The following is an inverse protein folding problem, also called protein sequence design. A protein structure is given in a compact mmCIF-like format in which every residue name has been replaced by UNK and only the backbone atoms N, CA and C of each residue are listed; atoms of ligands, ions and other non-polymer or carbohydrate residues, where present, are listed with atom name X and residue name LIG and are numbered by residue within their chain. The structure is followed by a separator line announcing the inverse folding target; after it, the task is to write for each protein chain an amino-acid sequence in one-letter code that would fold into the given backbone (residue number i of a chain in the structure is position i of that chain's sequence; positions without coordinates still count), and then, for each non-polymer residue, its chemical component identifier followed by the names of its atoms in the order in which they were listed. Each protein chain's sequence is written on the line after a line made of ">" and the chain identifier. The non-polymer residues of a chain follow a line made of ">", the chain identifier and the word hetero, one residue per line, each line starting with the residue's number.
data_IF_753509959832
#
_entry.id   IF_753509959832
#
_cell.length_a   1.000
_cell.length_b   1.000
_cell.length_c   1.000
_cell.angle_alpha   90.00
_cell.angle_beta   90.00
_cell.angle_gamma   90.00
#
_symmetry.space_group_name_H-M   'P 1'
#
loop_
_entity.id
_entity.type
_entity.pdbx_description
1 polymer ?
#
# COMPACT_ATOMS: atom_id res chain seq x y z
N UNK A 1 0.83 -3.05 2.40
CA UNK A 1 1.12 -1.45 3.11
C UNK A 1 1.02 -1.39 4.57
N UNK A 2 1.47 -0.52 5.30
CA UNK A 2 0.99 -0.70 7.03
C UNK A 2 0.65 1.09 7.39
N UNK A 3 -0.01 1.33 7.12
CA UNK A 3 -0.23 2.90 6.59
C UNK A 3 -0.18 3.51 8.21
N UNK A 4 -0.51 3.32 9.58
CA UNK A 4 -0.46 3.79 10.66
C UNK A 4 -1.59 4.47 10.90
N UNK A 5 -2.71 4.64 9.99
CA UNK A 5 -4.01 5.42 10.06
C UNK A 5 -4.77 5.56 11.24
N UNK A 6 -5.12 6.87 11.45
CA UNK A 6 -5.48 7.02 13.27
C UNK A 6 -4.49 7.08 14.21
N UNK A 7 -3.05 6.02 13.59
CA UNK A 7 -2.42 6.01 15.38
C UNK A 7 -0.94 6.88 14.71
N UNK A 8 -0.69 7.93 13.61
CA UNK A 8 0.44 8.58 13.18
C UNK A 8 0.15 9.94 12.23
N UNK A 9 0.95 10.97 12.84
CA UNK A 9 0.80 11.71 11.34
C UNK A 9 0.96 11.28 9.92
N UNK A 10 0.16 11.20 9.42
CA UNK A 10 0.63 11.21 7.84
C UNK A 10 0.76 12.32 6.75
N UNK A 11 1.61 11.86 6.24
CA UNK A 11 1.62 13.31 4.89
C UNK A 11 1.07 14.01 4.19
N UNK A 12 0.90 15.11 4.19
CA UNK A 12 -0.81 15.96 3.59
C UNK A 12 -0.58 15.97 2.62
N UNK A 13 -0.33 15.21 1.83
CA UNK A 13 -0.57 14.94 0.46
C UNK A 13 -1.46 13.58 0.16
N UNK A 14 -1.07 12.43 1.08
CA UNK A 14 -1.92 11.27 1.23
C UNK A 14 -3.39 11.65 2.55
N UNK A 15 -2.93 12.42 3.06
CA UNK A 15 -3.77 12.73 4.50
C UNK A 15 -4.54 11.70 5.21
N UNK A 16 -6.05 10.81 4.10
CA UNK A 16 -6.59 9.94 5.05
C UNK A 16 -6.51 8.49 4.07
N UNK A 17 -7.43 8.06 4.06
CA UNK A 17 -7.33 6.30 3.73
C UNK A 17 -7.92 6.73 2.02
N UNK A 18 -8.33 7.93 1.76
CA UNK A 18 -9.05 8.70 0.32
C UNK A 18 -7.54 8.89 -0.37
N UNK A 19 -6.69 9.27 0.33
CA UNK A 19 -5.41 9.93 -0.73
C UNK A 19 -4.71 8.54 -1.09
N UNK A 20 -4.83 7.24 -0.65
CA UNK A 20 -4.29 5.79 -1.09
C UNK A 20 -3.78 5.88 -2.76
N UNK A 21 -4.85 6.09 -3.38
CA UNK A 21 -4.63 5.59 -4.88
C UNK A 21 -3.42 7.15 -5.67
N UNK A 22 -3.08 8.17 -5.25
CA UNK A 22 -1.93 9.17 -5.17
C UNK A 22 -1.10 8.47 -5.16
N UNK A 23 -1.10 7.68 -3.79
CA UNK A 23 0.64 6.71 -3.56
C UNK A 23 0.75 5.59 -4.78
N UNK A 24 -0.38 4.80 -5.24
CA UNK A 24 -0.21 3.82 -6.27
C UNK A 24 0.11 4.55 -7.67
N UNK A 25 -0.22 5.66 -7.55
CA UNK A 25 -0.21 6.46 -9.20
C UNK A 25 1.21 6.98 -9.22
N UNK A 26 1.83 7.45 -8.14
CA UNK A 26 3.18 7.72 -7.49
C UNK A 26 4.44 6.29 -7.64
N UNK A 27 4.16 5.01 -7.31
CA UNK A 27 4.62 3.87 -7.83
C UNK A 27 4.37 3.86 -9.31
N UNK A 28 3.63 3.98 -10.18
CA UNK A 28 3.44 3.50 -11.13
C UNK A 28 4.12 4.83 -12.13
N UNK A 29 4.07 6.02 -11.97
CA UNK A 29 4.60 7.26 -12.40
C UNK A 29 6.34 7.02 -11.98
N UNK A 30 7.26 6.13 -11.34
CA UNK A 30 8.13 5.68 -10.73
C UNK A 30 8.80 4.26 -11.52
N UNK A 31 7.71 3.60 -12.38
CA UNK A 31 8.13 2.82 -12.95
C UNK A 31 7.75 1.23 -12.60
N UNK A 32 7.26 1.63 -11.24
CA UNK A 32 7.08 -0.05 -10.94
C UNK A 32 5.41 -0.57 -11.41
N UNK A 33 5.85 -1.54 -11.98
CA UNK A 33 5.05 -2.52 -13.19
C UNK A 33 3.78 -3.11 -11.83
N UNK A 34 2.70 -3.41 -12.57
CA UNK A 34 1.43 -3.33 -11.87
C UNK A 34 1.46 -4.55 -10.96
N UNK A 35 2.03 -5.80 -11.41
CA UNK A 35 2.28 -6.59 -10.95
C UNK A 35 3.41 -7.04 -9.35
N UNK A 36 3.93 -5.59 -9.16
CA UNK A 36 4.74 -5.64 -7.90
C UNK A 36 3.85 -3.97 -7.60
N UNK A 37 3.15 -3.09 -7.39
CA UNK A 37 2.14 -2.64 -7.36
C UNK A 37 0.99 -3.40 -6.51
N UNK A 38 0.81 -4.58 -7.02
CA UNK A 38 -0.01 -5.33 -6.05
C UNK A 38 0.27 -6.19 -5.28
N UNK A 39 1.38 -6.48 -5.34
CA UNK A 39 2.35 -7.53 -4.26
C UNK A 39 2.70 -6.10 -3.00
N UNK A 40 2.67 -5.07 -3.36
CA UNK A 40 2.91 -4.14 -2.25
C UNK A 40 1.83 -3.92 -1.65
N UNK A 41 0.67 -3.65 -2.51
CA UNK A 41 -0.70 -3.44 -1.98
C UNK A 41 -1.17 -4.03 -1.30
N UNK A 42 -1.42 -5.53 -1.61
CA UNK A 42 -2.14 -6.47 -0.77
C UNK A 42 -1.52 -7.78 -1.04
N UNK A 43 -0.94 -8.42 -1.88
CA UNK A 43 -0.86 -9.99 -2.33
C UNK A 43 0.60 -10.30 -1.50
N UNK A 44 1.53 -9.69 -0.76
CA UNK A 44 2.57 -10.16 -0.27
C UNK A 44 1.73 -10.41 1.13
N UNK A 45 0.68 -9.43 1.69
CA UNK A 45 -0.23 -9.32 3.38
C UNK A 45 -1.07 -10.71 2.93
N UNK A 46 -1.43 -10.83 1.88
CA UNK A 46 -2.35 -12.82 1.95
C UNK A 46 -1.68 -13.82 1.79
N UNK A 47 -0.39 -13.27 1.40
CA UNK A 47 0.91 -14.77 1.23
C UNK A 47 1.47 -15.00 2.17
N UNK A 48 1.54 -13.56 2.90
CA UNK A 48 1.86 -13.78 4.70
C UNK A 48 0.97 -14.35 5.80
N UNK A 49 -0.35 -14.44 5.54
CA UNK A 49 -1.41 -14.62 6.02
C UNK A 49 -1.30 -16.25 6.22
N UNK A 50 -1.66 -16.31 4.48
CA UNK A 50 -1.60 -17.76 4.63
C UNK A 50 -0.20 -18.57 4.75
N UNK A 51 0.58 -18.00 4.62
CA UNK A 51 1.71 -19.07 5.47
C UNK A 51 2.09 -19.33 6.51
N UNK A 52 1.10 -18.20 7.62
CA UNK A 52 1.61 -18.10 9.03
C UNK A 52 0.44 -18.71 9.28
N UNK A 53 -0.79 -18.01 8.93
CA UNK A 53 -2.88 -18.60 9.81
C UNK A 53 -3.23 -19.69 8.36
N UNK A 54 -2.56 -19.80 7.92
CA UNK A 54 -3.79 -20.41 6.63
C UNK A 54 -3.02 -20.97 5.20
#
# INVERSE_FOLDING_TARGET
>A
LGSDFDGAMIPAVIGDVTGLPKLLDAFAERGFGRALIQKIAYRNWISMLEKTIG
#
